data_IF_679039804123
#
_entry.id   IF_679039804123
#
_cell.length_a   1.000
_cell.length_b   1.000
_cell.length_c   1.000
_cell.angle_alpha   90.00
_cell.angle_beta   90.00
_cell.angle_gamma   90.00
#
_symmetry.space_group_name_H-M   'P 1'
#
loop_
_entity.id
_entity.type
_entity.pdbx_description
1 polymer ?
#
# COMPACT_ATOMS: atom_id res chain seq x y z
N UNK A 1 -23.22 -18.75 -0.94
CA UNK A 1 -21.88 -18.78 -1.05
C UNK A 1 -21.68 -17.80 -2.45
N UNK A 2 -22.59 -18.50 -3.49
CA UNK A 2 -23.07 -17.97 -5.33
C UNK A 2 -23.79 -16.93 -5.19
N UNK A 3 -25.09 -16.87 -4.73
CA UNK A 3 -26.01 -15.68 -4.51
C UNK A 3 -25.12 -14.00 -3.94
N UNK A 4 -24.45 -14.61 -3.26
CA UNK A 4 -23.76 -13.54 -2.48
C UNK A 4 -22.57 -12.65 -3.20
N UNK A 5 -21.50 -13.54 -4.15
CA UNK A 5 -21.05 -13.38 -5.30
C UNK A 5 -21.03 -12.84 -6.23
N UNK A 6 -22.23 -13.74 -6.73
CA UNK A 6 -23.25 -13.05 -7.66
C UNK A 6 -24.00 -11.49 -7.43
N UNK A 7 -24.63 -11.61 -6.82
CA UNK A 7 -24.98 -10.41 -6.33
C UNK A 7 -24.04 -8.94 -6.25
N UNK A 8 -22.84 -9.23 -5.05
CA UNK A 8 -21.83 -8.59 -5.39
C UNK A 8 -20.99 -8.13 -6.65
N UNK A 9 -20.95 -8.69 -7.65
CA UNK A 9 -20.10 -8.68 -8.90
C UNK A 9 -21.71 -7.52 -10.08
N UNK A 10 -23.08 -7.79 -9.58
CA UNK A 10 -23.42 -7.55 -10.15
C UNK A 10 -24.19 -5.68 -9.65
N UNK A 11 -24.30 -5.90 -8.51
CA UNK A 11 -23.65 -4.34 -7.59
C UNK A 11 -22.76 -3.50 -8.02
N UNK A 12 -21.93 -4.30 -7.84
CA UNK A 12 -20.49 -3.58 -8.62
C UNK A 12 -20.14 -3.32 -9.82
N UNK A 13 -20.60 -4.42 -10.90
CA UNK A 13 -20.71 -3.70 -12.31
C UNK A 13 -21.80 -2.48 -12.63
N UNK A 14 -23.24 -2.13 -11.97
CA UNK A 14 -23.57 -1.32 -11.93
C UNK A 14 -23.46 -0.20 -11.66
N UNK A 15 -22.47 -0.43 -10.03
CA UNK A 15 -21.75 0.63 -9.22
C UNK A 15 -20.88 1.50 -10.48
N UNK A 16 -19.76 0.58 -10.75
CA UNK A 16 -18.69 0.83 -12.30
C UNK A 16 -19.67 1.62 -13.42
N UNK A 17 -20.89 1.14 -14.19
CA UNK A 17 -21.22 1.45 -14.80
C UNK A 17 -22.08 2.85 -14.23
N UNK A 18 -22.51 3.45 -13.19
CA UNK A 18 -22.35 4.60 -12.91
C UNK A 18 -21.60 5.72 -13.01
N UNK A 19 -20.56 4.89 -12.30
CA UNK A 19 -19.32 6.00 -12.12
C UNK A 19 -18.46 6.27 -13.82
N UNK A 20 -18.89 5.16 -14.67
CA UNK A 20 -18.55 5.70 -16.12
C UNK A 20 -19.58 6.42 -16.70
N UNK A 21 -20.85 6.58 -16.54
CA UNK A 21 -22.11 7.23 -16.73
C UNK A 21 -21.99 8.81 -16.42
N UNK A 22 -21.31 8.59 -15.51
CA UNK A 22 -21.18 9.79 -14.46
C UNK A 22 -20.30 11.36 -15.24
N UNK A 23 -21.02 12.77 -16.04
CA UNK A 23 -20.41 13.45 -16.64
C UNK A 23 -19.20 13.98 -16.42
N UNK A 24 -18.04 13.96 -17.13
CA UNK A 24 -16.54 14.33 -17.46
C UNK A 24 -16.59 15.39 -16.31
N UNK A 25 -17.43 16.33 -16.13
CA UNK A 25 -17.63 17.30 -14.72
C UNK A 25 -17.77 16.99 -13.77
N UNK A 26 -18.41 16.24 -13.08
CA UNK A 26 -19.13 15.27 -12.07
C UNK A 26 -18.11 14.31 -11.23
N UNK A 27 -16.94 14.24 -12.51
CA UNK A 27 -16.24 12.55 -12.32
C UNK A 27 -15.23 12.97 -10.93
N UNK A 28 -15.14 13.92 -10.98
CA UNK A 28 -13.73 14.50 -9.95
C UNK A 28 -14.63 14.64 -8.69
N UNK A 29 -15.67 15.26 -8.52
CA UNK A 29 -16.71 15.47 -7.60
C UNK A 29 -16.98 14.30 -6.58
N UNK A 30 -17.73 13.48 -7.40
CA UNK A 30 -17.82 11.41 -6.98
C UNK A 30 -16.86 11.23 -6.66
N UNK A 31 -15.80 11.22 -6.86
CA UNK A 31 -14.47 9.91 -6.79
C UNK A 31 -14.43 10.60 -5.20
N UNK A 32 -14.29 12.15 -5.19
CA UNK A 32 -14.02 12.57 -3.93
C UNK A 32 -14.73 12.40 -2.61
N UNK A 33 -16.05 12.59 -3.33
CA UNK A 33 -16.85 12.65 -2.33
C UNK A 33 -16.79 11.01 -1.58
N UNK A 34 -16.52 9.97 -2.50
CA UNK A 34 -16.84 8.71 -2.17
C UNK A 34 -15.17 8.14 -1.39
N UNK A 35 -14.29 8.77 -1.29
CA UNK A 35 -12.68 8.69 -0.82
C UNK A 35 -13.28 9.51 0.14
N UNK A 36 -13.35 10.79 0.52
CA UNK A 36 -13.75 11.53 1.82
C UNK A 36 -14.89 9.97 2.58
N UNK A 37 -15.95 10.21 2.19
CA UNK A 37 -16.86 9.53 3.17
C UNK A 37 -15.80 7.90 3.80
N UNK A 38 -15.37 7.02 2.74
CA UNK A 38 -14.57 6.23 2.99
C UNK A 38 -13.40 6.45 4.14
N UNK A 39 -12.86 7.95 4.02
CA UNK A 39 -11.86 8.27 5.00
C UNK A 39 -12.56 8.55 6.32
N UNK A 40 -13.44 9.35 6.24
CA UNK A 40 -13.97 9.85 7.25
C UNK A 40 -15.13 8.64 8.13
N UNK A 41 -15.13 7.56 7.31
CA UNK A 41 -15.47 6.70 8.31
C UNK A 41 -14.95 6.09 9.11
N UNK A 42 -13.55 5.71 8.64
CA UNK A 42 -12.38 5.02 9.37
C UNK A 42 -11.56 6.04 10.43
N UNK A 43 -11.74 7.56 10.30
CA UNK A 43 -11.13 8.25 11.10
C UNK A 43 -12.01 8.89 12.26
N UNK A 44 -13.84 8.41 12.20
CA UNK A 44 -14.55 8.30 13.08
C UNK A 44 -14.56 7.13 14.07
N UNK A 45 -14.42 6.08 12.98
CA UNK A 45 -13.67 4.55 13.68
C UNK A 45 -12.70 4.52 14.93
N UNK A 46 -11.61 5.06 14.21
CA UNK A 46 -10.25 5.33 14.95
C UNK A 46 -10.51 6.05 16.45
N UNK A 47 -10.76 7.66 16.20
CA UNK A 47 -11.09 8.35 17.11
C UNK A 47 -11.68 8.45 18.22
N UNK A 48 -13.49 7.96 17.61
CA UNK A 48 -14.39 8.00 19.26
C UNK A 48 -13.85 6.75 19.58
N UNK A 49 -14.49 7.01 20.95
CA UNK A 49 -14.36 5.90 22.73
C UNK A 49 -15.19 4.79 22.25
N UNK A 50 -14.52 3.76 22.17
CA UNK A 50 -15.94 2.59 22.24
C UNK A 50 -16.61 2.07 23.43
N UNK A 51 -15.95 2.77 24.60
CA UNK A 51 -16.44 2.86 25.59
C UNK A 51 -16.75 4.49 26.70
N UNK A 52 -17.71 4.35 27.36
CA UNK A 52 -18.36 5.77 27.71
C UNK A 52 -17.32 6.49 28.98
N UNK A 53 -17.12 7.58 28.64
CA UNK A 53 -15.77 8.08 29.72
C UNK A 53 -16.40 8.42 30.78
N UNK A 54 -15.89 8.09 31.84
CA UNK A 54 -16.08 8.77 33.29
C UNK A 54 -14.79 9.70 33.68
N UNK A 55 -15.07 10.61 34.79
CA UNK A 55 -13.84 11.55 35.74
C UNK A 55 -14.89 10.99 36.96
N UNK A 56 -13.49 10.45 37.60
CA UNK A 56 -14.44 9.84 38.94
C UNK A 56 -15.32 9.03 39.01
N UNK A 57 -16.61 8.75 39.82
CA UNK A 57 -17.40 7.92 39.72
C UNK A 57 -18.49 8.56 39.11
N UNK A 58 -18.01 9.59 38.29
CA UNK A 58 -19.40 10.58 37.03
C UNK A 58 -19.25 10.34 35.75
N UNK A 59 -20.38 9.97 35.10
CA UNK A 59 -19.80 9.87 33.27
C UNK A 59 -20.54 11.02 32.99
N UNK A 60 -19.24 11.43 31.84
CA UNK A 60 -19.37 12.42 31.00
C UNK A 60 -20.64 12.80 30.49
N UNK A 61 -21.72 13.68 30.33
CA UNK A 61 -22.91 13.72 29.43
C UNK A 61 -22.38 13.44 28.00
N UNK A 62 -23.34 12.70 26.98
CA UNK A 62 -23.26 12.20 25.62
C UNK A 62 -22.12 11.13 25.25
N UNK A 63 -21.31 10.69 26.54
CA UNK A 63 -20.53 10.07 26.33
C UNK A 63 -21.07 8.28 25.90
N UNK A 64 -22.39 8.28 26.38
CA UNK A 64 -23.09 6.97 26.15
C UNK A 64 -23.09 7.19 24.48
N UNK A 65 -23.78 8.42 24.03
CA UNK A 65 -23.76 8.45 22.68
C UNK A 65 -23.03 7.99 21.63
N UNK A 66 -21.89 8.94 22.22
CA UNK A 66 -20.64 8.70 21.47
C UNK A 66 -19.87 7.01 20.94
N UNK A 67 -20.40 6.34 22.64
CA UNK A 67 -19.57 4.90 22.40
C UNK A 67 -20.69 4.29 21.81
N UNK A 68 -21.69 4.57 21.94
CA UNK A 68 -22.95 4.00 20.94
C UNK A 68 -22.32 3.81 19.28
N UNK A 69 -22.30 5.25 18.79
CA UNK A 69 -21.72 5.41 17.86
C UNK A 69 -20.73 4.72 17.02
N UNK A 70 -19.78 4.64 18.04
CA UNK A 70 -18.18 4.01 17.39
C UNK A 70 -18.47 2.62 17.76
N UNK A 71 -19.15 2.24 18.72
CA UNK A 71 -19.66 0.75 18.56
C UNK A 71 -20.57 0.13 17.39
N UNK A 72 -21.14 0.69 16.73
CA UNK A 72 -22.24 0.84 15.87
C UNK A 72 -21.44 1.27 14.12
N UNK A 73 -19.89 2.02 14.49
CA UNK A 73 -19.16 2.25 13.09
C UNK A 73 -18.00 0.64 13.02
N UNK A 74 -17.72 0.23 14.78
CA UNK A 74 -16.93 -0.80 14.47
C UNK A 74 -17.68 -2.02 14.09
N UNK A 75 -19.11 -2.48 14.12
CA UNK A 75 -20.04 -3.32 13.61
C UNK A 75 -20.26 -3.24 12.35
N UNK A 76 -19.96 -2.15 11.49
CA UNK A 76 -19.93 -1.97 10.24
C UNK A 76 -18.49 -2.40 9.10
N UNK A 77 -17.90 -2.44 10.26
CA UNK A 77 -16.32 -2.69 9.49
C UNK A 77 -16.51 -4.14 9.07
N UNK A 78 -16.74 -5.15 9.40
CA UNK A 78 -16.84 -6.31 8.28
C UNK A 78 -17.27 -6.26 6.78
N UNK A 79 -18.57 -5.65 6.51
CA UNK A 79 -19.37 -5.14 5.61
C UNK A 79 -18.42 -4.04 4.62
N UNK A 80 -18.06 -2.92 5.34
CA UNK A 80 -17.38 -1.86 4.24
C UNK A 80 -16.21 -2.55 4.17
N UNK A 81 -15.52 -4.07 4.56
CA UNK A 81 -13.88 -4.43 4.21
C UNK A 81 -14.53 -5.31 2.64
N UNK A 82 -16.00 -5.87 3.38
CA UNK A 82 -16.47 -6.19 2.09
C UNK A 82 -16.32 -5.20 0.85
N UNK A 83 -16.89 -4.39 0.97
CA UNK A 83 -17.14 -3.46 -0.12
C UNK A 83 -15.83 -2.76 -0.56
N UNK A 84 -14.90 -2.61 0.05
CA UNK A 84 -13.50 -1.93 -0.43
C UNK A 84 -12.84 -3.51 -1.47
N UNK A 85 -12.93 -4.71 -0.81
CA UNK A 85 -12.38 -5.50 -1.58
C UNK A 85 -13.24 -5.88 -2.90
N UNK A 86 -14.16 -5.63 -3.22
CA UNK A 86 -15.49 -5.25 -4.52
C UNK A 86 -14.84 -4.41 -4.91
N UNK A 87 -14.80 -2.72 -4.89
CA UNK A 87 -13.99 -2.08 -5.00
C UNK A 87 -12.48 -2.27 -5.81
N UNK A 88 -12.04 -2.88 -4.77
CA UNK A 88 -10.49 -3.49 -5.04
C UNK A 88 -10.28 -4.61 -5.80
N UNK A 89 -11.17 -5.49 -6.35
CA UNK A 89 -10.70 -6.18 -7.42
C UNK A 89 -11.36 -5.59 -8.51
N UNK A 90 -12.03 -4.94 -8.98
CA UNK A 90 -12.47 -3.81 -9.92
C UNK A 90 -11.40 -3.14 -10.69
N UNK A 91 -10.67 -2.31 -9.35
CA UNK A 91 -9.62 -1.65 -10.05
C UNK A 91 -8.60 -2.38 -10.23
N UNK A 92 -8.29 -3.84 -9.54
CA UNK A 92 -6.90 -4.77 -10.12
C UNK A 92 -7.57 -5.26 -11.80
N UNK A 93 -8.64 -5.70 -12.34
CA UNK A 93 -9.01 -5.38 -13.49
C UNK A 93 -8.76 -4.66 -14.48
N UNK A 94 -9.42 -3.06 -13.80
CA UNK A 94 -8.83 -1.85 -14.84
C UNK A 94 -7.48 -1.88 -14.87
N UNK A 95 -6.92 -1.48 -13.80
CA UNK A 95 -5.24 -2.08 -14.00
C UNK A 95 -4.48 -2.97 -14.79
N UNK A 96 -5.16 -3.90 -14.83
CA UNK A 96 -4.53 -4.85 -15.50
C UNK A 96 -4.76 -4.70 -17.41
N UNK A 97 -6.11 -4.13 -17.46
CA UNK A 97 -6.70 -4.23 -18.62
C UNK A 97 -6.10 -2.92 -19.37
N UNK A 98 -5.73 -1.60 -18.84
CA UNK A 98 -4.82 -0.23 -19.04
C UNK A 98 -3.76 -0.79 -19.26
N UNK A 99 -2.83 -1.80 -18.44
CA UNK A 99 -1.72 -2.58 -18.68
C UNK A 99 -1.62 -3.34 -20.36
N UNK A 100 -2.84 -3.73 -20.25
CA UNK A 100 -2.84 -4.59 -21.67
C UNK A 100 -3.10 -3.75 -23.04
N UNK A 101 -3.84 -2.57 -22.38
CA UNK A 101 -3.74 -1.30 -23.69
C UNK A 101 -2.78 -0.45 -24.11
N UNK A 102 -1.65 -0.44 -23.43
CA UNK A 102 -0.73 0.07 -23.28
C UNK A 102 0.40 -0.65 -24.15
N UNK A 103 0.54 -1.57 -23.48
CA UNK A 103 1.52 -2.76 -23.73
C UNK A 103 1.37 -3.09 -25.47
N UNK A 104 -0.31 -3.69 -25.81
CA UNK A 104 -0.88 -4.03 -26.63
C UNK A 104 -0.85 -3.29 -27.62
N UNK A 105 -0.92 -1.63 -27.90
CA UNK A 105 -0.48 -0.82 -28.69
C UNK A 105 1.12 -0.87 -29.20
N UNK A 106 1.75 -0.92 -27.88
CA UNK A 106 3.42 -1.02 -28.44
C UNK A 106 3.42 -1.97 -29.48
N UNK A 107 3.09 -3.24 -28.88
CA UNK A 107 3.02 -4.07 -29.71
C UNK A 107 2.61 -4.02 -31.14
N UNK A 108 1.42 -3.75 -31.50
CA UNK A 108 0.68 -3.59 -32.81
C UNK A 108 0.98 -2.49 -33.37
N UNK A 109 1.33 -1.43 -33.06
CA UNK A 109 2.15 -0.12 -33.81
C UNK A 109 3.43 -0.62 -33.68
N UNK A 110 4.16 -1.66 -33.58
CA UNK A 110 6.04 -1.75 -33.44
C UNK A 110 6.51 -0.42 -32.72
N UNK A 111 6.16 0.26 -31.71
CA UNK A 111 6.77 1.59 -31.02
C UNK A 111 8.15 1.16 -30.34
N UNK A 112 9.09 2.35 -30.22
CA UNK A 112 10.44 2.13 -29.59
C UNK A 112 9.88 0.89 -28.14
N UNK A 113 10.89 0.40 -27.96
CA UNK A 113 10.53 -0.74 -27.09
C UNK A 113 9.66 -1.82 -27.36
N UNK A 114 9.07 -2.36 -28.12
CA UNK A 114 7.62 -3.07 -28.29
C UNK A 114 8.22 -4.87 -27.95
N UNK A 115 9.47 -4.60 -27.85
CA UNK A 115 10.00 -5.80 -27.44
C UNK A 115 9.75 -6.38 -25.50
N UNK A 116 10.24 -5.48 -25.42
CA UNK A 116 9.80 -5.42 -23.82
C UNK A 116 7.72 -5.47 -23.59
N UNK A 117 7.35 -5.23 -24.44
CA UNK A 117 5.93 -4.80 -24.39
C UNK A 117 5.79 -6.61 -24.63
N UNK A 118 6.04 -7.66 -25.83
CA UNK A 118 5.88 -8.66 -25.82
C UNK A 118 6.33 -9.72 -24.54
N UNK A 119 7.45 -9.70 -24.44
CA UNK A 119 8.16 -10.28 -22.97
C UNK A 119 7.30 -10.28 -21.89
N UNK A 120 6.17 -8.49 -21.48
CA UNK A 120 5.42 -8.58 -20.66
C UNK A 120 4.46 -9.63 -20.91
N UNK A 121 3.65 -9.50 -22.14
CA UNK A 121 2.49 -10.93 -22.59
C UNK A 121 2.82 -12.41 -22.23
N UNK A 122 4.23 -12.63 -22.53
CA UNK A 122 4.36 -13.74 -22.28
C UNK A 122 4.71 -14.16 -20.98
N UNK A 123 5.37 -13.66 -20.04
CA UNK A 123 5.65 -13.77 -18.70
C UNK A 123 4.58 -14.21 -18.03
N UNK A 124 3.54 -12.67 -18.53
CA UNK A 124 2.11 -12.65 -17.97
C UNK A 124 1.13 -14.11 -17.99
N UNK A 125 1.17 -14.62 -18.89
CA UNK A 125 0.42 -15.42 -19.42
C UNK A 125 0.83 -17.00 -19.40
N UNK A 126 2.70 -17.36 -19.07
CA UNK A 126 3.07 -18.30 -18.86
C UNK A 126 3.10 -17.93 -17.33
N UNK A 127 3.14 -17.26 -16.23
CA UNK A 127 3.45 -17.48 -15.09
C UNK A 127 1.28 -17.63 -14.77
N UNK A 128 0.49 -16.93 -15.23
CA UNK A 128 -0.94 -16.82 -15.17
C UNK A 128 -1.04 -18.85 -15.17
N UNK A 129 -0.95 -19.22 -16.47
CA UNK A 129 -1.17 -20.68 -16.92
C UNK A 129 -0.74 -21.73 -16.07
N UNK A 130 0.92 -21.50 -15.53
CA UNK A 130 1.20 -22.39 -14.43
C UNK A 130 0.80 -21.94 -13.05
N UNK A 131 0.29 -21.17 -12.75
CA UNK A 131 -0.05 -20.63 -11.55
C UNK A 131 -1.73 -21.74 -11.21
N UNK A 132 -2.37 -21.64 -12.05
CA UNK A 132 -3.34 -22.06 -12.38
C UNK A 132 -3.41 -23.73 -12.53
N UNK A 133 -2.41 -23.93 -13.28
CA UNK A 133 -2.00 -25.73 -13.06
C UNK A 133 -1.78 -26.31 -11.65
N UNK A 134 -0.93 -25.54 -11.12
CA UNK A 134 -0.36 -25.40 -9.64
C UNK A 134 -1.78 -25.62 -9.19
N UNK A 135 -3.08 -25.05 -9.00
CA UNK A 135 -3.64 -24.76 -8.25
C UNK A 135 -5.09 -26.00 -8.64
N UNK A 136 -4.98 -26.58 -9.90
CA UNK A 136 -6.32 -27.27 -10.36
C UNK A 136 -5.78 -28.79 -10.49
N UNK A 137 -6.34 -29.47 -9.51
CA UNK A 137 -6.63 -30.85 -9.77
C UNK A 137 -7.24 -32.00 -10.65
N UNK A 138 -6.19 -32.01 -11.87
CA UNK A 138 -6.34 -32.94 -13.34
C UNK A 138 -7.01 -34.19 -13.08
N UNK A 139 -8.74 -34.02 -12.72
CA UNK A 139 -8.91 -35.51 -12.33
C UNK A 139 -9.25 -36.82 -13.48
N UNK A 140 -8.90 -36.34 -14.84
CA UNK A 140 -9.01 -37.10 -16.02
C UNK A 140 -7.27 -38.16 -15.87
N UNK A 141 -6.49 -37.47 -15.34
CA UNK A 141 -5.05 -38.02 -15.32
C UNK A 141 -5.00 -39.06 -14.57
N UNK A 142 -5.65 -39.61 -13.83
CA UNK A 142 -5.84 -40.20 -12.33
C UNK A 142 -5.13 -40.18 -11.28
N UNK A 143 -4.90 -40.84 -10.12
CA UNK A 143 -4.89 -39.43 -8.81
C UNK A 143 -2.84 -39.76 -8.69
N UNK A 144 -2.76 -40.46 -9.32
CA UNK A 144 -0.67 -40.86 -9.35
C UNK A 144 -0.15 -39.91 -10.11
N UNK A 145 -0.82 -40.09 -11.59
CA UNK A 145 -0.19 -38.81 -12.78
C UNK A 145 -0.77 -37.08 -12.38
N UNK A 146 -1.75 -37.26 -12.06
CA UNK A 146 -2.61 -35.84 -11.13
C UNK A 146 -1.76 -35.04 -10.02
N UNK A 147 -0.84 -36.00 -9.30
CA UNK A 147 -0.16 -35.38 -8.03
C UNK A 147 1.08 -35.05 -8.30
N UNK A 148 2.21 -36.05 -9.98
CA UNK A 148 3.23 -35.93 -10.32
C UNK A 148 2.93 -34.32 -11.31
N UNK A 149 1.80 -34.40 -12.01
CA UNK A 149 1.79 -33.41 -12.23
C UNK A 149 1.51 -31.71 -11.75
N UNK A 150 0.73 -32.16 -10.52
CA UNK A 150 0.50 -30.85 -9.43
C UNK A 150 2.10 -30.36 -9.19
N UNK A 151 2.96 -31.77 -8.44
CA UNK A 151 3.99 -31.55 -7.87
C UNK A 151 4.94 -30.85 -8.99
N UNK A 152 4.91 -30.87 -10.08
CA UNK A 152 5.66 -30.33 -11.14
C UNK A 152 5.46 -28.71 -11.43
N UNK A 153 4.20 -28.86 -12.11
CA UNK A 153 3.17 -27.34 -11.99
C UNK A 153 3.77 -26.12 -10.84
N UNK A 154 4.20 -26.89 -9.62
CA UNK A 154 4.24 -26.16 -8.14
C UNK A 154 5.74 -25.99 -8.57
N UNK A 155 6.52 -26.52 -8.67
CA UNK A 155 7.85 -26.39 -8.45
C UNK A 155 8.39 -25.40 -9.72
N UNK A 156 8.06 -25.11 -11.26
CA UNK A 156 7.93 -24.44 -12.06
C UNK A 156 7.26 -23.01 -11.52
N UNK A 157 6.26 -23.37 -10.84
CA UNK A 157 5.57 -21.45 -10.26
C UNK A 157 6.79 -21.42 -9.14
N UNK A 158 7.27 -22.01 -9.02
CA UNK A 158 8.64 -21.85 -7.80
C UNK A 158 9.60 -21.34 -8.31
N UNK A 159 10.08 -21.46 -9.54
CA UNK A 159 11.13 -20.97 -10.20
C UNK A 159 10.71 -19.65 -10.91
N UNK A 160 9.94 -19.51 -11.17
CA UNK A 160 9.50 -18.43 -12.26
C UNK A 160 8.70 -17.34 -11.04
N UNK A 161 8.52 -18.09 -9.68
CA UNK A 161 8.33 -16.29 -8.94
C UNK A 161 9.11 -16.15 -7.94
N UNK A 162 9.74 -17.46 -7.51
CA UNK A 162 11.06 -16.75 -6.17
C UNK A 162 12.17 -16.80 -7.26
N UNK A 163 12.76 -17.38 -8.86
CA UNK A 163 13.56 -16.79 -9.46
C UNK A 163 13.32 -15.48 -10.31
N UNK A 164 12.30 -15.60 -11.05
CA UNK A 164 11.97 -14.51 -11.98
C UNK A 164 11.41 -13.19 -11.65
N UNK A 165 10.19 -13.46 -10.37
CA UNK A 165 9.45 -12.17 -10.19
C UNK A 165 10.18 -11.44 -9.19
N UNK A 166 10.77 -12.47 -8.63
CA UNK A 166 11.22 -11.74 -6.76
C UNK A 166 12.92 -11.21 -7.39
N UNK A 167 13.47 -11.78 -8.10
CA UNK A 167 14.91 -11.24 -8.74
C UNK A 167 14.35 -9.93 -9.37
N UNK A 168 13.54 -9.73 -10.16
CA UNK A 168 12.85 -8.48 -10.81
C UNK A 168 12.51 -7.35 -9.93
N UNK A 169 11.69 -7.82 -8.72
CA UNK A 169 11.68 -6.83 -8.10
C UNK A 169 13.17 -6.25 -7.01
N UNK A 170 13.67 -7.54 -6.61
CA UNK A 170 14.87 -7.09 -6.24
C UNK A 170 15.80 -6.19 -6.74
N UNK A 171 16.03 -6.39 -8.15
CA UNK A 171 16.46 -5.08 -8.94
C UNK A 171 15.94 -4.21 -9.16
N UNK A 172 14.60 -3.52 -9.22
CA UNK A 172 13.78 -2.39 -9.31
C UNK A 172 14.41 -1.92 -7.80
N UNK A 173 14.03 -2.65 -6.73
CA UNK A 173 13.91 -2.04 -5.32
C UNK A 173 15.98 -1.63 -5.33
N UNK A 174 16.76 -2.21 -5.68
CA UNK A 174 18.29 -2.04 -5.94
C UNK A 174 18.32 -0.23 -6.51
N UNK A 175 17.89 -0.51 -7.47
CA UNK A 175 18.13 0.88 -8.41
C UNK A 175 16.97 2.08 -7.56
N UNK A 176 16.03 1.69 -6.85
CA UNK A 176 15.35 2.55 -6.05
C UNK A 176 16.45 3.06 -4.99
N UNK A 177 16.53 2.19 -4.28
CA UNK A 177 17.61 2.37 -2.96
C UNK A 177 18.85 3.26 -3.68
N UNK A 178 19.51 2.54 -4.56
CA UNK A 178 20.84 3.11 -5.15
C UNK A 178 20.52 4.84 -5.16
N UNK A 179 19.08 5.23 -5.84
CA UNK A 179 19.05 6.57 -6.03
C UNK A 179 19.06 7.64 -5.02
N UNK A 180 18.23 6.72 -3.91
CA UNK A 180 17.79 7.54 -2.53
C UNK A 180 19.41 7.49 -2.06
N UNK A 181 20.21 6.36 -1.84
CA UNK A 181 21.83 6.68 -1.51
C UNK A 181 22.45 8.21 -2.35
N UNK A 182 22.17 7.94 -3.27
CA UNK A 182 23.01 9.00 -3.87
C UNK A 182 22.61 10.22 -4.16
N UNK A 183 21.41 10.34 -4.28
CA UNK A 183 20.72 11.95 -3.51
C UNK A 183 20.74 12.36 -2.47
N UNK A 184 20.96 11.35 -1.37
CA UNK A 184 20.93 11.49 -0.05
C UNK A 184 22.58 11.89 0.30
N UNK A 185 23.46 11.08 -0.33
CA UNK A 185 24.82 11.62 -0.45
C UNK A 185 24.96 12.93 -0.82
N UNK A 186 24.59 13.39 -1.88
CA UNK A 186 25.00 14.70 -2.72
C UNK A 186 23.99 15.98 -1.78
N UNK A 187 22.94 15.39 -0.92
CA UNK A 187 22.45 16.39 -0.21
C UNK A 187 22.84 16.40 1.27
N UNK A 188 23.30 15.17 1.22
CA UNK A 188 24.30 15.32 3.28
C UNK A 188 25.64 15.65 3.36
N UNK A 189 26.07 16.41 2.07
CA UNK A 189 27.08 16.80 2.83
C UNK A 189 26.77 17.75 4.18
N UNK A 190 28.26 17.26 5.18
CA UNK A 190 27.73 18.14 6.43
C UNK A 190 27.99 19.83 6.05
N UNK A 191 26.94 20.36 6.06
CA UNK A 191 27.09 21.87 6.11
C UNK A 191 26.43 22.15 7.35
N UNK A 192 25.59 21.80 7.84
CA UNK A 192 24.45 21.91 8.89
C UNK A 192 24.83 21.12 10.16
N UNK A 193 24.00 21.49 11.50
CA UNK A 193 24.14 20.66 12.46
C UNK A 193 22.92 19.76 12.21
N UNK A 194 22.04 20.10 11.24
CA UNK A 194 20.87 19.35 11.21
C UNK A 194 21.11 17.87 10.19
N UNK A 195 22.19 18.60 9.48
CA UNK A 195 22.83 17.54 8.33
C UNK A 195 23.57 16.47 9.36
N UNK A 196 24.51 17.13 10.11
CA UNK A 196 24.83 15.84 11.12
C UNK A 196 24.56 15.24 11.77
N UNK A 197 23.69 15.61 12.87
CA UNK A 197 22.20 15.26 13.85
C UNK A 197 22.44 13.52 12.93
N UNK A 198 21.67 14.03 10.76
CA UNK A 198 21.06 13.09 10.81
C UNK A 198 21.95 11.98 9.94
N UNK A 199 23.29 12.18 9.99
CA UNK A 199 23.79 11.41 9.41
C UNK A 199 24.76 10.60 10.53
N UNK A 200 24.64 11.41 11.61
CA UNK A 200 25.52 10.65 13.13
C UNK A 200 24.07 9.52 13.19
N UNK A 201 22.90 9.83 13.76
CA UNK A 201 22.29 8.84 13.45
C UNK A 201 21.93 7.89 12.82
N UNK A 202 21.78 7.98 11.22
CA UNK A 202 22.12 6.89 10.15
C UNK A 202 22.82 6.15 10.20
N UNK A 203 24.51 6.71 10.94
CA UNK A 203 25.37 5.75 11.06
C UNK A 203 25.22 4.97 12.49
N UNK A 204 24.71 5.27 13.71
CA UNK A 204 24.17 4.48 14.48
C UNK A 204 23.48 3.57 14.16
N UNK A 205 22.32 3.67 13.07
CA UNK A 205 21.62 2.54 13.05
C UNK A 205 21.80 1.70 12.18
N UNK A 206 22.92 1.85 11.13
CA UNK A 206 23.09 1.29 10.27
C UNK A 206 24.46 0.74 11.27
N UNK A 207 25.77 0.80 11.74
CA UNK A 207 25.85 -0.18 12.39
C UNK A 207 25.60 -0.76 13.50
N UNK A 208 23.98 -0.51 13.94
CA UNK A 208 23.30 -1.32 15.25
C UNK A 208 22.66 -2.65 14.30
N UNK A 209 22.56 -2.43 13.09
CA UNK A 209 22.01 -3.80 12.05
C UNK A 209 22.75 -4.58 11.69
N UNK A 210 24.11 -4.34 11.62
CA UNK A 210 25.26 -5.16 11.27
C UNK A 210 25.30 -6.14 12.71
N UNK A 211 26.11 -7.14 12.35
CA UNK A 211 26.18 -7.84 13.51
C UNK A 211 27.62 -7.49 13.97
N UNK A 212 28.39 -6.48 13.30
CA UNK A 212 29.59 -5.74 13.86
C UNK A 212 29.49 -4.45 14.66
N UNK A 213 28.41 -4.25 15.07
CA UNK A 213 27.78 -3.01 15.51
C UNK A 213 27.97 -3.71 17.18
N UNK A 214 26.94 -4.95 17.06
CA UNK A 214 26.61 -5.77 18.32
C UNK A 214 28.42 -6.20 18.70
N UNK A 215 29.48 -6.54 17.92
CA UNK A 215 30.74 -6.55 18.33
C UNK A 215 31.67 -5.68 18.89
N UNK A 216 31.48 -4.49 18.62
CA UNK A 216 31.80 -3.24 19.11
C UNK A 216 31.28 -3.05 20.50
N UNK A 217 30.01 -3.39 20.75
CA UNK A 217 29.58 -3.39 22.01
C UNK A 217 29.30 -3.99 23.33
N UNK A 218 30.13 -5.35 22.64
CA UNK A 218 29.66 -6.20 23.71
C UNK A 218 30.50 -6.61 24.87
N UNK A 219 31.86 -5.53 25.21
CA UNK A 219 32.38 -5.03 26.45
C UNK A 219 31.43 -4.60 27.34
N UNK A 220 30.04 -3.98 26.90
CA UNK A 220 28.99 -3.05 27.43
C UNK A 220 28.26 -4.40 28.55
N UNK A 221 28.04 -4.07 29.49
CA UNK A 221 27.07 -4.90 30.83
C UNK A 221 25.39 -4.88 30.04
N UNK A 222 25.42 -6.64 30.06
CA UNK A 222 23.80 -6.32 29.51
C UNK A 222 22.63 -6.53 30.09
N UNK A 223 22.80 -6.35 31.74
CA UNK A 223 22.11 -5.78 32.78
C UNK A 223 22.61 -4.49 33.46
N UNK A 224 21.22 -3.52 34.13
CA UNK A 224 21.94 -2.08 34.59
C UNK A 224 21.97 -0.94 33.35
N UNK A 225 22.16 -0.11 33.91
CA UNK A 225 21.82 1.67 33.50
C UNK A 225 22.29 1.46 32.00
N UNK A 226 23.83 1.24 31.80
CA UNK A 226 24.71 1.06 31.06
C UNK A 226 24.46 -0.14 30.05
N UNK A 227 23.44 -0.86 30.24
CA UNK A 227 22.65 -1.69 28.89
C UNK A 227 21.66 -0.98 27.93
N UNK A 228 21.39 0.25 28.20
CA UNK A 228 21.10 0.72 27.51
C UNK A 228 21.69 1.80 26.48
N UNK A 229 23.05 1.90 26.81
CA UNK A 229 24.32 2.51 25.92
C UNK A 229 24.50 1.57 24.93
N UNK A 230 24.24 0.28 24.47
CA UNK A 230 24.58 -0.55 23.79
C UNK A 230 23.79 -0.23 22.18
N UNK A 231 24.72 -0.27 21.17
CA UNK A 231 24.57 0.25 19.46
C UNK A 231 23.03 -0.88 19.80
N UNK A 232 22.74 -1.43 20.18
CA UNK A 232 21.74 -2.19 19.39
C UNK A 232 20.27 -2.04 20.04
N UNK A 233 20.34 -1.57 21.46
CA UNK A 233 19.35 -0.79 22.24
C UNK A 233 18.98 0.93 21.49
N UNK A 234 20.27 1.25 21.49
CA UNK A 234 20.50 2.70 20.89
C UNK A 234 19.56 2.21 19.43
N UNK A 235 19.57 2.06 18.17
CA UNK A 235 19.09 1.49 17.45
C UNK A 235 17.96 1.25 17.49
N UNK A 236 17.01 -0.36 18.54
CA UNK A 236 15.97 0.10 19.01
C UNK A 236 15.07 1.02 18.77
N UNK A 237 15.48 1.34 20.37
CA UNK A 237 15.21 2.90 20.71
C UNK A 237 14.72 4.08 19.81
N UNK A 238 15.71 4.23 18.74
CA UNK A 238 15.25 5.04 17.31
C UNK A 238 14.30 4.78 16.66
N UNK A 239 14.21 3.39 16.25
CA UNK A 239 13.43 2.50 15.02
C UNK A 239 12.17 2.52 15.95
N UNK A 240 11.62 2.48 17.20
CA UNK A 240 10.26 2.14 17.68
C UNK A 240 9.66 3.34 18.06
N UNK A 241 10.75 4.15 18.62
CA UNK A 241 9.99 5.53 19.42
C UNK A 241 9.83 6.91 18.39
N UNK A 242 11.12 7.14 18.30
CA UNK A 242 11.25 8.51 16.76
C UNK A 242 10.49 7.89 15.68
N UNK A 243 10.94 6.98 14.85
CA UNK A 243 10.47 6.53 13.95
C UNK A 243 8.65 6.32 13.88
N UNK A 244 8.10 5.89 14.91
CA UNK A 244 6.71 5.73 14.88
C UNK A 244 5.97 6.69 14.87
N UNK A 245 6.61 8.27 15.42
CA UNK A 245 6.06 9.45 15.81
C UNK A 245 5.96 10.18 14.36
N UNK A 246 7.05 10.10 13.78
CA UNK A 246 7.14 10.38 11.98
C UNK A 246 6.67 9.91 11.27
N UNK A 247 6.54 8.46 11.45
CA UNK A 247 5.53 7.67 10.10
C UNK A 247 3.80 8.37 10.61
N UNK A 248 3.27 8.30 11.65
CA UNK A 248 2.48 8.81 12.41
C UNK A 248 1.97 10.49 11.37
N UNK A 249 3.28 11.19 12.11
CA UNK A 249 3.40 12.63 11.51
C UNK A 249 3.50 12.62 10.14
N UNK A 250 4.15 11.86 8.60
CA UNK A 250 3.98 11.79 7.57
C UNK A 250 2.84 11.17 7.49
N UNK A 251 1.64 10.26 7.74
CA UNK A 251 0.50 9.43 7.87
C UNK A 251 -0.82 11.00 7.78
N UNK A 252 -0.57 11.66 8.81
CA UNK A 252 -1.04 12.48 9.32
C UNK A 252 -1.15 13.68 8.08
N UNK A 253 -0.17 14.11 7.66
CA UNK A 253 0.22 15.45 7.21
C UNK A 253 0.05 14.86 5.23
N UNK A 254 0.27 13.88 4.54
CA UNK A 254 -0.08 13.21 3.57
C UNK A 254 -1.98 12.96 3.34
N UNK A 255 -2.68 12.29 4.76
CA UNK A 255 -3.88 12.78 5.10
C UNK A 255 -4.30 13.98 4.92
N UNK A 256 -3.98 15.44 5.48
CA UNK A 256 -4.03 16.53 5.18
C UNK A 256 -4.53 16.59 4.14
N UNK A 257 -2.89 16.88 3.63
CA UNK A 257 -2.73 17.18 2.27
C UNK A 257 -3.59 16.56 1.17
N UNK A 258 -3.97 15.66 1.19
CA UNK A 258 -4.94 14.85 0.20
C UNK A 258 -6.20 15.34 0.55
N UNK A 259 -6.66 15.86 2.11
CA UNK A 259 -8.20 16.56 2.20
C UNK A 259 -7.73 17.70 1.52
N UNK A 260 -7.21 18.81 1.66
CA UNK A 260 -6.85 19.93 0.96
C UNK A 260 -6.67 19.66 -0.63
N UNK A 261 -5.88 18.84 -1.04
CA UNK A 261 -6.41 18.29 -2.68
C UNK A 261 -7.81 18.35 -2.86
N UNK A 262 -8.59 17.43 -2.31
CA UNK A 262 -10.16 17.12 -2.19
C UNK A 262 -10.97 18.38 -1.73
N UNK A 263 -10.69 19.46 -1.15
CA UNK A 263 -11.22 20.50 -0.95
C UNK A 263 -10.88 21.44 -1.96
N UNK A 264 -9.76 21.84 -2.33
CA UNK A 264 -9.45 22.30 -3.29
C UNK A 264 -10.24 22.56 -5.10
N UNK A 265 -10.29 20.84 -5.44
CA UNK A 265 -11.03 20.28 -6.26
C UNK A 265 -12.92 20.85 -5.87
N UNK A 266 -13.37 20.44 -4.62
CA UNK A 266 -14.51 20.77 -4.17
C UNK A 266 -15.18 22.14 -5.05
N UNK A 267 -14.16 23.11 -4.68
CA UNK A 267 -14.33 24.71 -4.40
C UNK A 267 -14.16 24.65 -6.37
N UNK A 268 -13.84 24.25 -7.16
CA UNK A 268 -13.01 24.12 -8.02
C UNK A 268 -12.28 25.32 -8.49
N UNK A 269 -11.07 25.51 -7.10
CA UNK A 269 -9.95 26.67 -7.01
C UNK A 269 -9.14 26.57 -8.29
N UNK A 270 -8.84 24.70 -8.42
CA UNK A 270 -8.01 24.53 -9.84
C UNK A 270 -8.61 24.94 -11.18
N UNK A 271 -8.07 26.34 -11.42
CA UNK A 271 -8.37 27.11 -12.52
C UNK A 271 -7.48 26.14 -13.81
N UNK A 272 -8.67 25.01 -14.69
CA UNK A 272 -8.13 25.04 -15.95
C UNK A 272 -7.28 26.12 -16.71
N UNK A 273 -6.22 25.48 -17.03
CA UNK A 273 -5.38 26.66 -18.26
C UNK A 273 -6.10 27.02 -19.75
N UNK A 274 -7.57 26.81 -19.52
CA UNK A 274 -8.65 26.80 -20.87
C UNK A 274 -9.11 28.43 -20.84
N UNK A 275 -9.12 29.13 -19.65
CA UNK A 275 -9.79 30.55 -19.67
C UNK A 275 -8.69 31.12 -20.55
N UNK A 276 -7.57 31.40 -20.73
CA UNK A 276 -6.39 32.40 -21.34
C UNK A 276 -6.26 32.48 -22.64
N UNK A 277 -7.50 32.07 -23.73
CA UNK A 277 -7.59 32.46 -25.06
C UNK A 277 -8.89 33.61 -24.73
N UNK A 278 -8.44 34.55 -24.76
CA UNK A 278 -9.15 35.58 -25.45
C UNK A 278 -8.83 35.73 -26.79
N UNK A 279 -9.93 35.74 -27.17
CA UNK A 279 -10.02 35.86 -29.12
C UNK A 279 -9.12 37.60 -29.31
#
# INVERSE_FOLDING_TARGET
>A
MLAYILGALVIGIAFLAGLMATPPRYRKIVVMLVTFAGGLYFSLEFLLPHNPIYIGKYMIPGSRGVANLANGLTAAKPSVADWAMIIGSFALLLGVSNLFQIHGKAVRKKTPGWYNSLAFFITFFLIMIVGFLKDYKLGFLGSHNAAAFQAGSGNLYNILFNGFVQSLDATMFSLIAFYIVSAAYRAFRVKSAEAALMMGTAGVIMLGLVPVGAWLTNWLPHTGFFASMRLEQITYWLLIWPNMAVQRAIDFGLGIGALAMSLRIWLSLERGSFFDRQL
#
